data_IF_732264503433
#
_entry.id   IF_732264503433
#
_cell.length_a   1.000
_cell.length_b   1.000
_cell.length_c   1.000
_cell.angle_alpha   90.00
_cell.angle_beta   90.00
_cell.angle_gamma   90.00
#
_symmetry.space_group_name_H-M   'P 1'
#
loop_
_entity.id
_entity.type
_entity.pdbx_description
1 polymer ?
#
# COMPACT_ATOMS: atom_id res chain seq x y z
N UNK A 1 20.82 -7.11 10.22
CA UNK A 1 20.14 -7.46 8.96
C UNK A 1 21.26 -6.39 8.03
N UNK A 2 21.35 -6.43 6.73
CA UNK A 2 21.31 -5.83 5.77
C UNK A 2 20.60 -4.60 5.19
N UNK A 3 20.56 -3.59 5.56
CA UNK A 3 20.05 -1.86 4.69
C UNK A 3 18.88 -2.79 3.67
N UNK A 4 20.04 -3.57 2.99
CA UNK A 4 19.36 -3.68 0.96
C UNK A 4 18.00 -5.34 1.76
N UNK A 5 17.96 -5.78 2.53
CA UNK A 5 17.26 -6.99 2.83
C UNK A 5 16.30 -6.45 3.55
N UNK A 6 16.65 -5.30 4.44
CA UNK A 6 15.34 -4.63 5.11
C UNK A 6 14.32 -4.06 4.15
N UNK A 7 14.81 -3.32 2.84
CA UNK A 7 14.23 -2.92 1.66
C UNK A 7 13.35 -3.97 0.97
N UNK A 8 14.05 -4.69 0.51
CA UNK A 8 13.40 -6.05 -0.29
C UNK A 8 12.00 -7.05 0.61
N UNK A 9 12.58 -6.45 1.64
CA UNK A 9 11.49 -7.28 2.83
C UNK A 9 10.19 -6.60 3.19
N UNK A 10 10.50 -5.13 3.11
CA UNK A 10 9.33 -4.11 3.16
C UNK A 10 8.42 -3.77 1.93
N UNK A 11 9.34 -3.99 0.90
CA UNK A 11 8.56 -4.18 -0.53
C UNK A 11 7.36 -5.24 -0.87
N UNK A 12 8.23 -6.13 -0.47
CA UNK A 12 7.14 -7.80 -0.79
C UNK A 12 6.11 -7.32 0.52
N UNK A 13 6.32 -6.82 1.93
CA UNK A 13 5.27 -6.69 2.42
C UNK A 13 4.08 -5.63 1.98
N UNK A 14 4.82 -4.88 1.48
CA UNK A 14 3.59 -3.57 0.74
C UNK A 14 2.77 -4.21 -0.08
N UNK A 15 3.29 -5.26 -1.15
CA UNK A 15 2.44 -5.92 -1.98
C UNK A 15 1.66 -7.05 -1.46
N UNK A 16 2.01 -7.76 -0.27
CA UNK A 16 1.19 -8.25 0.68
C UNK A 16 -0.28 -7.70 0.90
N UNK A 17 0.37 -6.43 1.34
CA UNK A 17 -0.59 -5.65 2.26
C UNK A 17 -1.93 -4.79 0.94
N UNK A 18 -1.07 -4.57 -0.27
CA UNK A 18 -2.14 -4.74 -1.76
C UNK A 18 -3.11 -5.38 -1.59
N UNK A 19 -2.38 -6.72 -1.88
CA UNK A 19 -3.45 -7.92 -2.09
C UNK A 19 -4.29 -8.07 -1.15
N UNK A 20 -4.25 -8.06 0.05
CA UNK A 20 -5.09 -7.94 1.31
C UNK A 20 -6.30 -6.86 1.17
N UNK A 21 -5.70 -5.73 0.81
CA UNK A 21 -6.84 -4.69 0.33
C UNK A 21 -8.01 -5.08 -0.70
N UNK A 22 -7.33 -5.69 -1.68
CA UNK A 22 -8.16 -5.99 -3.12
C UNK A 22 -9.38 -7.00 -2.15
N UNK A 23 -8.37 -8.28 -1.62
CA UNK A 23 -9.18 -9.26 -1.19
C UNK A 23 -10.35 -8.68 0.05
N UNK A 24 -10.24 -7.91 0.43
CA UNK A 24 -11.15 -6.61 1.12
C UNK A 24 -12.27 -6.22 0.06
N UNK A 25 -12.37 -5.66 -0.68
CA UNK A 25 -13.12 -5.18 -1.89
C UNK A 25 -13.50 -6.52 -2.54
N UNK A 26 -13.18 -7.45 -3.01
CA UNK A 26 -13.96 -8.90 -3.06
C UNK A 26 -15.10 -9.46 -2.70
N UNK A 27 -14.27 -9.40 -1.29
CA UNK A 27 -15.47 -10.08 0.21
C UNK A 27 -16.61 -9.05 0.09
N UNK A 28 -16.47 -8.04 0.00
CA UNK A 28 -17.60 -7.16 0.18
C UNK A 28 -18.53 -7.24 -1.36
N UNK A 29 -18.37 -7.78 -2.12
CA UNK A 29 -19.16 -7.78 -3.37
C UNK A 29 -19.73 -8.84 -3.07
N UNK A 30 -19.09 -10.30 -2.93
CA UNK A 30 -19.08 -11.41 -2.41
C UNK A 30 -20.05 -11.38 -1.34
N UNK A 31 -20.16 -10.75 -0.38
CA UNK A 31 -21.36 -10.60 0.71
C UNK A 31 -22.37 -10.22 0.00
N UNK A 32 -22.51 -8.91 -0.50
CA UNK A 32 -23.62 -8.52 -1.49
C UNK A 32 -24.56 -9.63 -2.71
N UNK A 33 -23.62 -10.29 -3.66
CA UNK A 33 -23.99 -11.10 -4.42
C UNK A 33 -24.38 -12.53 -4.14
N UNK A 34 -24.12 -12.42 -2.95
CA UNK A 34 -24.69 -13.69 -2.04
C UNK A 34 -25.47 -13.87 -0.87
N UNK A 35 -25.88 -12.61 -0.44
CA UNK A 35 -26.16 -12.68 0.80
C UNK A 35 -26.12 -13.41 1.88
N UNK A 36 -24.53 -13.84 1.89
CA UNK A 36 -24.13 -14.80 3.02
C UNK A 36 -23.11 -13.88 3.89
N UNK A 37 -23.88 -13.97 5.15
CA UNK A 37 -23.17 -12.70 6.15
C UNK A 37 -21.80 -13.67 6.59
N UNK A 38 -21.56 -14.92 6.32
CA UNK A 38 -20.32 -15.92 6.76
C UNK A 38 -19.16 -14.99 6.30
N UNK A 39 -19.05 -14.29 4.81
CA UNK A 39 -18.43 -13.75 4.43
C UNK A 39 -17.38 -12.55 5.03
N UNK A 40 -18.79 -11.79 5.91
CA UNK A 40 -18.26 -10.85 6.51
C UNK A 40 -17.03 -10.85 7.91
N UNK A 41 -17.01 -12.19 8.49
CA UNK A 41 -16.59 -12.89 9.34
C UNK A 41 -15.01 -12.98 8.74
N UNK A 42 -15.05 -13.96 7.75
CA UNK A 42 -13.45 -13.86 6.91
C UNK A 42 -13.29 -12.70 6.38
N UNK A 43 -13.76 -11.08 6.45
CA UNK A 43 -13.44 -10.42 5.76
C UNK A 43 -12.84 -9.68 7.29
N UNK A 44 -13.36 -9.91 8.83
CA UNK A 44 -12.82 -8.88 9.45
C UNK A 44 -11.50 -9.04 10.03
N UNK A 45 -11.13 -11.06 9.49
CA UNK A 45 -10.18 -11.50 9.61
C UNK A 45 -9.07 -10.86 8.68
N UNK A 46 -9.47 -10.83 7.49
CA UNK A 46 -8.45 -10.32 6.73
C UNK A 46 -8.51 -8.83 6.79
N UNK A 47 -9.15 -7.58 7.36
CA UNK A 47 -9.18 -6.74 7.54
C UNK A 47 -8.03 -6.43 9.14
N UNK A 48 -8.11 -7.65 9.87
CA UNK A 48 -7.31 -7.79 10.79
C UNK A 48 -5.75 -7.89 10.26
N UNK A 49 -5.59 -8.65 9.53
CA UNK A 49 -4.28 -9.21 9.49
C UNK A 49 -3.51 -8.24 8.20
N UNK A 50 -4.39 -7.28 7.60
CA UNK A 50 -4.09 -5.91 6.52
C UNK A 50 -3.66 -5.01 7.63
N UNK A 51 -4.42 -4.77 9.06
CA UNK A 51 -3.90 -3.91 9.77
C UNK A 51 -2.94 -4.01 10.07
N UNK A 52 -2.43 -5.17 11.00
CA UNK A 52 -1.36 -5.60 11.60
C UNK A 52 -0.12 -5.11 10.36
N UNK A 53 -0.29 -5.57 9.03
CA UNK A 53 1.01 -5.83 7.92
C UNK A 53 1.17 -4.24 7.71
N UNK A 54 -0.14 -3.39 7.39
CA UNK A 54 0.56 -2.24 7.14
C UNK A 54 0.81 -0.86 8.45
N UNK A 55 0.45 -1.85 9.70
CA UNK A 55 1.57 -1.15 10.62
C UNK A 55 3.16 -0.83 11.11
N UNK A 56 3.44 -2.30 10.17
CA UNK A 56 5.15 -2.56 9.82
C UNK A 56 5.26 -1.63 8.85
N UNK A 57 4.37 -0.52 7.87
CA UNK A 57 5.23 -0.19 6.66
C UNK A 57 4.64 1.04 7.08
N UNK A 58 3.73 1.72 7.79
CA UNK A 58 3.50 3.16 8.08
C UNK A 58 3.81 3.68 9.16
N UNK A 59 4.97 3.64 9.08
CA UNK A 59 5.46 4.57 10.38
C UNK A 59 5.13 6.11 10.95
N UNK A 60 4.56 6.91 10.08
CA UNK A 60 4.16 8.36 10.12
C UNK A 60 2.86 8.19 10.03
N UNK A 61 1.93 8.01 11.83
CA UNK A 61 0.80 8.15 12.20
C UNK A 61 -0.02 10.14 11.92
N UNK A 62 0.83 10.53 11.67
CA UNK A 62 0.20 12.20 11.87
C UNK A 62 -1.08 12.23 10.78
N UNK A 63 -1.85 12.67 11.42
CA UNK A 63 -3.28 13.46 10.44
C UNK A 63 -4.14 12.25 9.35
N UNK A 64 -3.94 11.97 8.22
CA UNK A 64 -4.63 10.96 7.69
C UNK A 64 -3.25 10.05 6.79
N UNK A 65 -2.17 9.84 7.34
CA UNK A 65 -1.58 9.51 6.58
C UNK A 65 -1.57 7.93 6.31
N UNK A 66 -2.21 7.25 7.29
CA UNK A 66 -2.31 5.89 7.36
C UNK A 66 -3.45 5.64 6.36
N UNK A 67 -4.59 6.28 6.22
CA UNK A 67 -5.87 6.02 5.32
C UNK A 67 -4.72 6.49 3.57
N UNK A 68 -4.42 7.69 3.54
CA UNK A 68 -3.22 8.13 2.31
C UNK A 68 -2.50 6.94 1.90
N UNK A 69 -1.58 6.48 2.49
CA UNK A 69 -0.63 5.22 2.41
C UNK A 69 -1.54 3.81 1.80
N UNK A 70 -2.96 3.70 2.22
CA UNK A 70 -3.13 2.88 2.32
C UNK A 70 -4.19 3.03 0.65
N UNK A 71 -4.07 4.28 -0.12
CA UNK A 71 -5.16 4.17 -1.19
C UNK A 71 -4.33 4.35 -1.97
N UNK A 72 -3.02 5.28 -1.74
CA UNK A 72 -1.79 4.68 -2.98
C UNK A 72 -1.89 3.49 -3.32
N UNK A 73 -1.19 2.38 -1.91
CA UNK A 73 -1.25 1.33 -2.37
C UNK A 73 -2.32 0.84 -3.20
N UNK A 74 -2.99 0.92 -3.02
CA UNK A 74 -4.53 0.49 -3.50
C UNK A 74 -4.67 0.75 -5.05
N UNK A 75 -4.48 2.56 -5.18
CA UNK A 75 -4.60 2.90 -6.96
C UNK A 75 -3.15 2.59 -7.72
N UNK A 76 -2.26 2.42 -6.98
CA UNK A 76 -0.79 1.12 -7.67
C UNK A 76 -1.29 0.75 -8.51
N UNK A 77 -2.18 -0.76 -7.78
CA UNK A 77 -2.64 -2.21 -8.17
C UNK A 77 -3.49 -1.42 -9.20
N UNK A 78 -4.50 -0.69 -8.97
CA UNK A 78 -5.61 -0.82 -10.11
C UNK A 78 -5.36 0.09 -10.99
N UNK A 79 -4.04 0.59 -10.97
CA UNK A 79 -2.90 1.24 -12.34
C UNK A 79 -2.59 -0.05 -12.98
N UNK A 80 -2.14 -1.00 -12.45
CA UNK A 80 -1.51 -1.98 -12.86
C UNK A 80 -2.42 -2.82 -13.63
N UNK A 81 -3.59 -3.27 -12.87
CA UNK A 81 -4.23 -4.11 -13.38
C UNK A 81 -5.62 -3.44 -14.57
N UNK A 82 -5.34 -2.01 -14.95
CA UNK A 82 -6.13 -1.20 -15.94
C UNK A 82 -4.57 -1.34 -16.81
N UNK A 83 -3.38 -1.42 -16.85
CA UNK A 83 -2.52 -1.26 -17.77
C UNK A 83 -2.62 -2.90 -18.13
N UNK A 84 -2.84 -4.47 -17.36
CA UNK A 84 -3.02 -5.56 -17.97
C UNK A 84 -4.14 -5.36 -19.46
N UNK A 85 -5.04 -4.31 -18.67
CA UNK A 85 -6.49 -4.41 -20.48
C UNK A 85 -5.54 -4.11 -21.41
N UNK A 86 -4.65 -3.61 -21.34
CA UNK A 86 -4.17 -2.71 -22.82
C UNK A 86 -2.97 -3.79 -23.41
N UNK A 87 -2.60 -4.74 -22.94
CA UNK A 87 -1.12 -5.62 -23.18
C UNK A 87 -1.44 -6.01 -24.10
N UNK A 88 -2.15 -6.35 -24.65
CA UNK A 88 -2.48 -7.31 -25.68
C UNK A 88 -2.60 -6.17 -27.34
N UNK A 89 -3.32 -4.96 -27.16
CA UNK A 89 -3.97 -4.27 -28.28
C UNK A 89 -3.31 -2.75 -28.19
N UNK A 90 -2.51 -2.04 -26.93
CA UNK A 90 -2.39 -0.93 -27.17
C UNK A 90 -1.02 -0.86 -25.86
N UNK A 91 0.28 -1.45 -26.20
CA UNK A 91 1.50 -1.29 -25.74
C UNK A 91 1.73 -0.09 -25.09
N UNK A 92 1.58 1.15 -26.11
CA UNK A 92 1.70 2.30 -25.61
C UNK A 92 1.66 3.01 -23.82
N UNK A 93 -0.28 2.63 -24.13
CA UNK A 93 -1.22 2.75 -23.39
C UNK A 93 -1.20 2.04 -22.17
N UNK A 94 -0.79 0.70 -21.98
CA UNK A 94 -0.68 -0.21 -21.19
C UNK A 94 1.22 0.66 -20.42
N UNK A 95 1.67 0.99 -21.11
CA UNK A 95 2.95 1.72 -20.66
C UNK A 95 3.34 2.78 -19.70
N UNK A 96 1.98 3.44 -20.24
CA UNK A 96 1.59 5.05 -19.72
C UNK A 96 1.13 4.31 -18.09
N UNK A 97 -0.02 3.49 -18.24
CA UNK A 97 -0.45 3.30 -17.18
C UNK A 97 0.71 2.57 -15.99
N UNK A 98 1.38 1.89 -16.40
CA UNK A 98 2.62 1.32 -15.68
C UNK A 98 3.98 2.32 -15.19
N UNK A 99 3.55 3.69 -15.71
CA UNK A 99 4.55 4.68 -15.15
C UNK A 99 4.30 5.44 -14.01
N UNK A 100 2.40 5.45 -14.39
CA UNK A 100 1.30 6.16 -13.55
C UNK A 100 1.75 5.14 -12.15
N UNK A 101 1.50 3.95 -12.12
CA UNK A 101 1.46 2.91 -10.75
C UNK A 101 2.41 2.70 -10.35
N UNK A 102 3.43 2.95 -11.16
CA UNK A 102 5.47 3.30 -9.95
C UNK A 102 5.30 4.81 -9.60
N UNK A 103 4.81 5.66 -10.15
CA UNK A 103 4.77 7.15 -9.95
C UNK A 103 4.18 6.77 -8.39
N UNK A 104 3.05 6.71 -8.71
CA UNK A 104 2.76 6.25 -6.87
C UNK A 104 2.80 5.43 -6.05
N UNK A 105 3.40 4.54 -6.40
CA UNK A 105 4.21 3.84 -5.67
C UNK A 105 5.16 4.11 -4.81
N UNK A 106 6.12 5.16 -5.93
CA UNK A 106 6.76 5.86 -5.40
C UNK A 106 6.85 6.92 -4.24
N UNK A 107 5.52 7.63 -4.60
CA UNK A 107 5.02 8.50 -3.78
C UNK A 107 4.80 7.83 -1.87
N UNK A 108 4.29 6.28 -2.52
CA UNK A 108 3.79 6.10 -1.06
C UNK A 108 5.35 5.96 0.23
N UNK A 109 6.56 5.29 -0.74
CA UNK A 109 7.41 5.07 -0.15
C UNK A 109 8.42 6.81 0.41
N UNK A 110 7.70 7.50 -0.79
CA UNK A 110 8.39 8.55 -0.12
C UNK A 110 7.72 9.41 0.99
N UNK A 111 6.73 9.28 1.35
CA UNK A 111 5.99 9.43 2.74
C UNK A 111 6.11 8.82 3.44
N UNK A 112 6.88 7.70 3.38
CA UNK A 112 7.66 6.92 5.21
C UNK A 112 9.23 7.47 5.07
N UNK A 113 9.82 7.42 3.82
CA UNK A 113 11.00 7.88 4.02
C UNK A 113 11.36 9.23 4.68
N UNK A 114 10.45 10.84 3.70
CA UNK A 114 10.53 12.07 4.27
C UNK A 114 9.81 12.00 5.64
N UNK A 115 9.03 11.90 6.04
CA UNK A 115 8.55 11.99 7.60
C UNK A 115 9.55 11.02 8.55
N UNK A 116 10.29 9.69 8.54
CA UNK A 116 11.15 9.23 9.57
C UNK A 116 12.47 10.26 9.72
N UNK A 117 12.61 10.84 8.34
CA UNK A 117 13.86 12.11 9.05
C UNK A 117 13.25 13.16 9.43
N UNK A 118 12.09 13.84 9.09
CA UNK A 118 11.92 15.17 10.14
C UNK A 118 11.80 14.45 11.46
N UNK A 119 11.74 13.66 11.95
CA UNK A 119 11.68 13.39 13.30
C UNK A 119 12.99 13.24 13.88
N UNK A 120 14.44 13.16 12.98
CA UNK A 120 16.11 12.86 13.10
C UNK A 120 16.13 14.40 13.29
N UNK A 121 15.77 15.13 12.45
CA UNK A 121 16.79 16.57 12.31
C UNK A 121 16.24 17.88 13.50
N UNK A 122 14.74 17.18 14.05
CA UNK A 122 14.31 17.95 15.36
C UNK A 122 15.57 17.26 16.70
N UNK A 123 15.76 16.04 16.65
CA UNK A 123 16.32 15.20 17.75
C UNK A 123 17.82 15.73 17.91
N UNK A 124 18.40 15.40 16.74
CA UNK A 124 19.96 16.32 16.48
C UNK A 124 20.09 17.94 17.19
N UNK A 125 19.16 19.09 16.85
CA UNK A 125 19.38 20.39 17.18
C UNK A 125 19.41 20.60 18.66
N UNK A 126 18.72 19.24 19.40
CA UNK A 126 18.81 19.53 20.90
C UNK A 126 20.00 18.82 21.50
N UNK A 127 20.92 18.29 21.15
CA UNK A 127 22.28 18.09 21.54
C UNK A 127 23.27 18.40 21.27
N UNK A 128 23.02 19.78 20.25
CA UNK A 128 24.40 20.86 20.23
C UNK A 128 24.03 22.08 20.58
N UNK A 129 23.62 22.01 22.11
CA UNK A 129 23.63 23.36 22.88
C UNK A 129 24.06 22.90 23.91
#
# INVERSE_FOLDING_TARGET
MDKRNDLSLKEDLSLAVINLINIEEHLAFTVMKTGKEEYIDVWNVVRKLRIKLLSELVTNKEGEMWCISKHLLCTTMRLMETSSKYIEHDKKKANDFLKEAFDVYKLFWMLQDEVGNVGRTEKNKKVEK
#
